data_IF_457212740792
#
_entry.id   IF_457212740792
#
_cell.length_a   1.000
_cell.length_b   1.000
_cell.length_c   1.000
_cell.angle_alpha   90.00
_cell.angle_beta   90.00
_cell.angle_gamma   90.00
#
_symmetry.space_group_name_H-M   'P 1'
#
loop_
_entity.id
_entity.type
_entity.pdbx_description
1 polymer ?
#
# COMPACT_ATOMS: atom_id res chain seq x y z
N UNK A 1 -29.35 20.81 -9.19
CA UNK A 1 -28.33 21.66 -7.88
C UNK A 1 -27.58 20.98 -8.19
N UNK A 2 -26.45 21.72 -8.39
CA UNK A 2 -24.85 21.71 -8.27
C UNK A 2 -23.65 19.82 -8.47
N UNK A 3 -23.42 19.71 -9.32
CA UNK A 3 -21.87 20.05 -9.68
C UNK A 3 -21.04 19.66 -8.91
N UNK A 4 -19.91 18.84 -9.68
CA UNK A 4 -18.82 18.52 -9.53
C UNK A 4 -17.73 18.17 -10.85
N UNK A 5 -17.78 19.26 -11.81
CA UNK A 5 -17.20 19.39 -13.07
C UNK A 5 -15.20 19.13 -12.26
N UNK A 6 -14.90 17.74 -12.62
CA UNK A 6 -13.52 17.94 -12.90
C UNK A 6 -12.61 16.85 -14.39
N UNK A 7 -13.67 17.87 -15.40
CA UNK A 7 -13.46 17.39 -16.86
C UNK A 7 -11.72 17.80 -17.10
N UNK A 8 -10.58 16.82 -16.38
CA UNK A 8 -9.40 16.69 -16.88
C UNK A 8 -9.39 16.01 -18.13
N UNK A 9 -9.53 16.42 -19.53
CA UNK A 9 -9.57 15.57 -20.44
C UNK A 9 -7.91 14.86 -20.66
N UNK A 10 -7.55 14.06 -20.16
CA UNK A 10 -5.94 13.20 -20.44
C UNK A 10 -6.02 13.58 -22.19
N UNK A 11 -4.83 14.38 -22.47
CA UNK A 11 -4.65 14.24 -24.00
C UNK A 11 -4.53 13.36 -24.42
N UNK A 12 -4.68 12.55 -25.62
CA UNK A 12 -4.97 11.75 -27.01
C UNK A 12 -3.13 11.73 -27.27
N UNK A 13 -3.05 10.68 -26.98
CA UNK A 13 -1.11 10.44 -27.16
C UNK A 13 -0.35 10.54 -26.19
N UNK A 14 -0.66 10.21 -25.05
CA UNK A 14 0.52 9.83 -23.67
C UNK A 14 0.19 8.54 -23.42
N UNK A 15 0.87 7.72 -23.62
CA UNK A 15 0.76 5.96 -22.92
C UNK A 15 1.57 6.51 -21.70
N UNK A 16 0.46 6.88 -20.96
CA UNK A 16 0.61 7.18 -19.15
C UNK A 16 -0.81 6.55 -18.73
N UNK A 17 -1.11 5.18 -18.95
CA UNK A 17 -2.26 4.66 -18.04
C UNK A 17 -2.01 5.74 -16.71
N UNK A 18 -3.46 6.10 -16.14
CA UNK A 18 -3.34 6.59 -15.02
C UNK A 18 -2.67 5.75 -14.18
N UNK A 19 -1.71 6.21 -13.41
CA UNK A 19 -0.76 5.23 -11.90
C UNK A 19 -1.82 5.60 -11.59
N UNK A 20 -2.46 4.15 -10.85
CA UNK A 20 -3.38 4.13 -9.71
C UNK A 20 -2.57 4.49 -8.56
N UNK A 21 -2.75 5.87 -8.28
CA UNK A 21 -2.13 6.30 -7.14
C UNK A 21 -1.69 4.90 -6.26
N UNK A 22 -0.42 5.10 -5.58
CA UNK A 22 -0.24 4.07 -4.77
C UNK A 22 -0.86 3.58 -3.80
N UNK A 23 -1.23 2.36 -3.12
CA UNK A 23 -2.47 2.29 -2.22
C UNK A 23 -1.30 2.60 -1.05
N UNK A 24 -2.24 3.92 -0.45
CA UNK A 24 -1.77 4.55 1.59
C UNK A 24 -1.12 3.30 1.85
N UNK A 25 0.33 3.87 2.54
CA UNK A 25 0.98 3.20 3.56
C UNK A 25 0.38 2.73 4.74
N UNK A 26 -0.11 1.53 4.95
CA UNK A 26 -0.63 1.04 6.31
C UNK A 26 0.34 0.23 7.08
N UNK A 27 0.46 0.69 8.23
CA UNK A 27 1.53 0.24 8.91
C UNK A 27 1.03 -1.55 9.48
N UNK A 28 2.12 -2.11 9.12
CA UNK A 28 1.86 -3.71 9.61
C UNK A 28 2.84 -3.96 10.88
N UNK A 29 1.91 -4.78 11.55
CA UNK A 29 3.00 -5.27 12.74
C UNK A 29 3.23 -7.03 12.35
N UNK A 30 4.46 -7.09 12.70
CA UNK A 30 4.94 -8.75 12.67
C UNK A 30 5.04 -9.54 14.19
N UNK A 31 4.79 -10.65 13.78
CA UNK A 31 4.74 -11.59 14.77
C UNK A 31 6.33 -11.81 15.70
N UNK A 32 7.23 -10.83 15.17
CA UNK A 32 8.49 -10.50 15.83
C UNK A 32 8.39 -9.30 16.87
N UNK A 33 7.23 -8.47 16.64
CA UNK A 33 6.74 -7.37 17.37
C UNK A 33 7.51 -6.01 16.37
N UNK A 34 8.11 -6.44 15.64
CA UNK A 34 8.33 -4.83 14.45
C UNK A 34 7.31 -4.53 13.94
N UNK A 35 7.19 -3.22 13.44
CA UNK A 35 6.53 -2.57 12.77
C UNK A 35 7.17 -2.50 11.49
N UNK A 36 6.51 -2.27 10.22
CA UNK A 36 6.98 -1.97 9.12
C UNK A 36 5.58 -1.30 8.35
N UNK A 37 6.06 -0.61 7.17
CA UNK A 37 4.96 0.23 6.70
C UNK A 37 4.54 -0.62 4.77
N UNK A 38 3.67 -1.31 4.45
CA UNK A 38 3.32 -1.86 3.58
C UNK A 38 2.34 -1.52 2.70
N UNK A 39 2.07 -1.58 1.14
CA UNK A 39 1.02 -1.38 0.86
C UNK A 39 0.27 -2.48 0.22
N UNK A 40 0.18 -3.45 0.86
CA UNK A 40 0.12 -4.96 -0.39
C UNK A 40 -0.46 -5.94 0.73
N UNK A 41 0.56 -5.96 1.98
CA UNK A 41 0.22 -6.86 3.22
C UNK A 41 -0.65 -7.21 3.75
N UNK A 42 -1.52 -8.44 4.25
CA UNK A 42 -2.58 -8.58 5.00
C UNK A 42 -2.20 -9.53 6.02
N UNK A 43 -2.95 -9.17 7.13
CA UNK A 43 -2.85 -10.28 8.18
C UNK A 43 -2.92 -11.94 7.76
N UNK A 44 -1.85 -12.87 8.22
CA UNK A 44 -1.67 -13.79 7.66
C UNK A 44 -0.67 -14.15 6.88
N UNK A 45 -0.01 -13.01 6.36
CA UNK A 45 0.79 -12.76 4.89
C UNK A 45 2.15 -13.14 6.14
N UNK A 46 3.13 -13.79 5.21
CA UNK A 46 4.61 -13.48 5.40
C UNK A 46 5.11 -12.77 4.84
N UNK A 47 5.60 -11.46 5.37
CA UNK A 47 6.48 -10.57 4.45
C UNK A 47 7.71 -10.71 5.22
N UNK A 48 8.85 -10.27 4.88
CA UNK A 48 10.30 -10.06 4.78
C UNK A 48 10.20 -8.83 6.16
N UNK A 49 11.18 -9.46 7.19
CA UNK A 49 11.37 -8.16 7.75
C UNK A 49 12.69 -7.10 7.79
N UNK A 50 12.65 -6.05 7.32
CA UNK A 50 13.53 -5.36 6.96
C UNK A 50 14.38 -4.68 8.53
N UNK A 51 13.74 -5.52 9.21
CA UNK A 51 14.73 -4.90 10.60
C UNK A 51 15.54 -6.01 10.84
N UNK A 52 16.23 -6.19 11.65
CA UNK A 52 17.06 -7.31 12.41
C UNK A 52 17.18 -8.55 12.28
N UNK A 53 15.28 -8.98 12.15
CA UNK A 53 15.70 -10.80 11.75
C UNK A 53 15.94 -11.35 10.75
N UNK A 54 16.01 -10.37 9.78
CA UNK A 54 16.14 -10.63 8.13
C UNK A 54 15.72 -12.51 7.87
N UNK A 55 14.66 -12.19 7.88
CA UNK A 55 13.34 -13.18 7.80
C UNK A 55 12.07 -13.04 7.42
N UNK A 56 11.36 -14.12 6.87
CA UNK A 56 9.56 -14.50 6.49
C UNK A 56 8.92 -14.22 7.96
N UNK A 57 8.53 -13.34 8.14
CA UNK A 57 7.85 -12.88 9.46
C UNK A 57 6.47 -13.28 8.97
N UNK A 58 5.23 -13.54 9.73
CA UNK A 58 3.84 -13.49 9.83
C UNK A 58 3.20 -12.63 10.18
N UNK A 59 2.52 -11.68 9.18
CA UNK A 59 1.95 -10.38 9.74
C UNK A 59 0.64 -10.45 10.80
N UNK A 60 0.87 -10.06 11.76
CA UNK A 60 -0.26 -10.40 12.92
C UNK A 60 -1.76 -9.05 12.50
N UNK A 61 -1.03 -7.81 12.45
CA UNK A 61 -2.09 -6.81 12.03
C UNK A 61 -2.02 -6.00 11.44
N UNK A 62 -2.94 -5.16 10.68
CA UNK A 62 -2.10 -3.42 9.65
C UNK A 62 -3.47 -2.91 10.26
N UNK A 63 -3.03 -2.18 10.34
CA UNK A 63 -4.17 -0.36 10.46
C UNK A 63 -4.06 0.30 9.39
N UNK A 64 -4.35 0.94 9.00
CA UNK A 64 -5.25 1.85 7.59
C UNK A 64 -5.17 3.40 8.40
#
# INVERSE_FOLDING_TARGET
MADLRNRKRVPGGRTGAPVQQGHSMRRVLLACGHVQRDRIAHRGDHVWCEAECSDWIRVVSVQE
#
